data_IF_684644265711
#
_entry.id   IF_684644265711
#
_cell.length_a   1.000
_cell.length_b   1.000
_cell.length_c   1.000
_cell.angle_alpha   90.00
_cell.angle_beta   90.00
_cell.angle_gamma   90.00
#
_symmetry.space_group_name_H-M   'P 1'
#
loop_
_entity.id
_entity.type
_entity.pdbx_description
1 polymer ?
#
# COMPACT_ATOMS: atom_id res chain seq x y z
N UNK A 1 -10.88 -24.20 9.35
CA UNK A 1 -9.54 -23.93 8.23
C UNK A 1 -9.77 -22.31 8.19
N UNK A 2 -10.51 -21.60 7.60
CA UNK A 2 -10.43 -19.91 7.55
C UNK A 2 -10.96 -19.52 8.77
N UNK A 3 -11.31 -19.98 9.74
CA UNK A 3 -11.54 -19.66 11.38
C UNK A 3 -9.84 -19.24 11.69
N UNK A 4 -9.09 -20.43 11.70
CA UNK A 4 -7.92 -21.04 12.02
C UNK A 4 -6.39 -19.89 11.28
N UNK A 5 -7.16 -19.93 9.75
CA UNK A 5 -6.47 -18.83 9.03
C UNK A 5 -6.47 -17.33 9.20
N UNK A 6 -7.84 -16.92 9.64
CA UNK A 6 -8.05 -15.46 10.13
C UNK A 6 -7.18 -15.35 11.47
N UNK A 7 -7.07 -15.93 12.38
CA UNK A 7 -6.37 -16.30 13.61
C UNK A 7 -4.84 -15.88 13.42
N UNK A 8 -4.67 -16.81 12.02
CA UNK A 8 -2.67 -16.16 11.71
C UNK A 8 -2.58 -14.76 11.57
N UNK A 9 -3.54 -13.85 10.36
CA UNK A 9 -3.16 -13.12 10.15
C UNK A 9 -3.47 -11.70 10.90
N UNK A 10 -3.72 -11.81 12.03
CA UNK A 10 -4.16 -11.14 13.00
C UNK A 10 -2.97 -11.05 13.99
N UNK A 11 -2.86 -12.29 14.55
CA UNK A 11 -1.78 -12.63 15.80
C UNK A 11 -0.58 -13.47 15.40
N UNK A 12 0.52 -13.10 16.16
CA UNK A 12 1.99 -13.16 15.65
C UNK A 12 1.71 -14.69 16.09
N UNK A 13 3.69 -15.15 15.92
CA UNK A 13 3.84 -16.58 15.90
C UNK A 13 3.32 -17.53 17.05
N UNK A 14 3.22 -17.00 18.36
CA UNK A 14 2.46 -17.60 19.08
C UNK A 14 1.09 -16.92 19.67
N UNK A 15 0.10 -17.88 19.29
CA UNK A 15 -1.45 -17.55 20.42
C UNK A 15 -1.49 -18.80 21.57
N UNK A 16 -1.63 -17.62 22.48
CA UNK A 16 -2.58 -18.49 23.90
C UNK A 16 -3.63 -18.28 24.12
N UNK A 17 -4.67 -19.15 23.73
CA UNK A 17 -5.79 -19.11 24.11
C UNK A 17 -5.38 -18.72 25.86
N UNK A 18 -7.45 -18.27 26.17
CA UNK A 18 -7.56 -18.39 27.56
C UNK A 18 -7.58 -19.50 28.78
N UNK A 19 -7.47 -20.33 27.83
CA UNK A 19 -7.01 -21.48 28.50
C UNK A 19 -5.76 -22.53 28.84
N UNK A 20 -4.57 -21.25 27.84
CA UNK A 20 -3.58 -21.60 28.34
C UNK A 20 -2.96 -22.40 27.28
N UNK A 21 -3.18 -22.86 26.22
CA UNK A 21 -2.62 -23.23 25.10
C UNK A 21 -2.20 -22.70 24.40
N UNK A 22 -0.89 -22.78 23.99
CA UNK A 22 -0.29 -22.71 22.86
C UNK A 22 -0.15 -22.97 21.46
N UNK A 23 -0.97 -22.88 20.67
CA UNK A 23 -1.18 -22.88 19.42
C UNK A 23 0.18 -22.73 17.66
N UNK A 24 0.99 -23.99 18.43
CA UNK A 24 2.04 -23.69 17.28
C UNK A 24 1.78 -24.38 15.85
N UNK A 25 0.78 -23.03 15.25
CA UNK A 25 0.56 -23.53 14.09
C UNK A 25 1.72 -23.77 13.02
N UNK A 26 2.95 -23.39 13.19
CA UNK A 26 3.98 -24.23 12.44
C UNK A 26 4.04 -25.73 11.95
N UNK A 27 3.71 -26.22 13.48
CA UNK A 27 3.89 -27.81 13.80
C UNK A 27 2.74 -28.17 13.04
N UNK A 28 1.16 -27.46 12.62
CA UNK A 28 0.23 -27.77 12.05
C UNK A 28 0.64 -27.74 10.17
N UNK A 29 1.39 -27.06 9.99
CA UNK A 29 1.17 -26.03 8.60
C UNK A 29 1.30 -28.02 7.71
N UNK A 30 2.00 -28.91 7.54
CA UNK A 30 2.51 -29.80 6.91
C UNK A 30 0.97 -30.62 7.21
N UNK A 31 0.19 -30.69 8.25
CA UNK A 31 -1.00 -31.19 8.32
C UNK A 31 -2.43 -30.40 7.42
N UNK A 32 -2.12 -29.08 7.22
CA UNK A 32 -3.01 -28.28 6.73
C UNK A 32 -2.94 -28.04 5.20
N UNK A 33 -2.00 -28.65 4.89
CA UNK A 33 -1.02 -28.63 3.29
C UNK A 33 -1.10 -29.73 2.56
N UNK A 34 -1.56 -30.77 3.54
CA UNK A 34 -2.14 -32.32 3.00
C UNK A 34 -3.75 -31.91 2.76
N UNK A 35 -3.94 -31.53 4.14
CA UNK A 35 -5.75 -31.14 3.91
C UNK A 35 -6.31 -30.14 2.95
N UNK A 36 -5.56 -29.31 2.64
CA UNK A 36 -6.00 -28.43 1.56
C UNK A 36 -5.73 -28.96 0.04
N UNK A 37 -4.65 -29.97 -0.29
CA UNK A 37 -4.39 -30.36 -1.67
C UNK A 37 -5.28 -31.45 -1.82
N UNK A 38 -5.92 -32.16 -0.62
CA UNK A 38 -6.53 -33.27 -1.20
C UNK A 38 -8.47 -32.92 -0.44
N UNK A 39 -8.76 -31.54 -0.34
CA UNK A 39 -10.02 -31.17 -0.73
C UNK A 39 -10.48 -30.86 -1.35
N UNK A 40 -11.90 -30.57 -2.15
CA UNK A 40 -12.31 -30.37 -3.42
C UNK A 40 -12.14 -28.95 -3.55
N UNK A 41 -11.67 -28.56 -5.14
CA UNK A 41 -12.00 -27.11 -4.70
C UNK A 41 -13.35 -26.43 -5.79
N UNK A 42 -13.48 -25.40 -5.52
CA UNK A 42 -14.72 -25.30 -5.91
C UNK A 42 -14.83 -25.16 -8.10
N UNK A 43 -13.93 -24.23 -8.20
CA UNK A 43 -13.54 -24.04 -9.80
C UNK A 43 -13.18 -25.20 -10.10
N UNK A 44 -12.75 -26.35 -9.90
CA UNK A 44 -11.99 -27.83 -10.69
C UNK A 44 -12.67 -28.49 -10.55
N UNK A 45 -13.39 -28.56 -9.25
CA UNK A 45 -14.13 -29.78 -9.02
C UNK A 45 -13.86 -31.18 -8.67
N UNK A 46 -12.21 -31.21 -8.26
CA UNK A 46 -11.14 -31.85 -8.12
C UNK A 46 -10.46 -31.47 -6.64
N UNK A 47 -9.54 -32.19 -6.37
CA UNK A 47 -8.43 -32.11 -5.49
C UNK A 47 -7.56 -31.27 -6.27
N UNK A 48 -6.43 -30.36 -5.60
CA UNK A 48 -5.44 -29.89 -6.35
C UNK A 48 -4.53 -31.27 -6.69
N UNK A 49 -4.04 -32.40 -5.47
CA UNK A 49 -3.23 -33.26 -5.68
C UNK A 49 -3.33 -33.59 -6.96
N UNK A 50 -4.46 -34.16 -7.09
CA UNK A 50 -5.04 -35.13 -8.46
C UNK A 50 -4.73 -33.99 -9.71
N UNK A 51 -4.84 -32.73 -9.84
CA UNK A 51 -4.92 -31.82 -10.34
C UNK A 51 -3.29 -32.04 -10.99
N UNK A 52 -2.08 -31.83 -9.48
CA UNK A 52 -1.14 -31.67 -9.98
C UNK A 52 0.04 -32.70 -9.75
N UNK A 53 -0.79 -33.98 -9.86
CA UNK A 53 0.12 -35.39 -8.97
C UNK A 53 -0.45 -36.50 -10.22
N UNK A 54 -1.93 -36.17 -10.51
CA UNK A 54 -2.65 -37.37 -10.69
C UNK A 54 -3.03 -38.02 -9.69
N UNK A 55 -3.15 -38.22 -8.48
CA UNK A 55 -3.38 -38.57 -7.35
C UNK A 55 -3.41 -38.15 -6.38
N UNK A 56 -4.50 -38.66 -5.31
CA UNK A 56 -4.33 -37.97 -3.86
C UNK A 56 -3.42 -39.15 -3.18
N UNK A 57 -3.27 -38.36 -1.83
CA UNK A 57 -2.16 -39.13 -1.00
C UNK A 57 -3.16 -40.07 -0.56
N UNK A 58 -2.57 -41.62 -0.10
CA UNK A 58 -3.84 -42.45 0.62
C UNK A 58 -3.93 -41.58 2.29
N UNK A 59 -4.86 -41.58 2.96
CA UNK A 59 -4.84 -41.50 4.51
C UNK A 59 -4.06 -42.38 5.30
N UNK A 60 -3.44 -42.65 6.48
CA UNK A 60 -3.02 -43.89 7.40
C UNK A 60 -4.52 -44.59 7.62
N UNK A 61 -5.53 -44.48 7.60
CA UNK A 61 -7.18 -44.85 7.77
C UNK A 61 -6.81 -45.86 6.49
N UNK A 62 -6.71 -45.46 4.97
CA UNK A 62 -6.80 -45.95 3.81
C UNK A 62 -6.09 -46.97 3.69
N UNK A 63 -4.95 -46.81 4.33
CA UNK A 63 -3.93 -47.91 4.01
C UNK A 63 -3.92 -49.12 4.72
N UNK A 64 -4.59 -49.55 5.87
CA UNK A 64 -5.52 -50.33 6.49
C UNK A 64 -6.03 -50.98 5.56
N UNK A 65 -7.08 -50.10 5.13
CA UNK A 65 -8.80 -50.24 4.44
C UNK A 65 -8.15 -51.01 3.02
N UNK A 66 -7.35 -50.75 2.74
CA UNK A 66 -6.93 -51.12 1.16
C UNK A 66 -5.76 -52.09 0.94
N UNK A 67 -6.85 -53.50 0.64
CA UNK A 67 -6.75 -54.63 0.54
C UNK A 67 -6.06 -55.02 -1.04
N UNK A 68 -6.29 -53.74 -1.80
CA UNK A 68 -6.07 -54.16 -3.04
C UNK A 68 -4.69 -53.55 -3.59
N UNK A 69 -3.66 -54.68 -4.75
CA UNK A 69 -2.75 -54.19 -5.32
C UNK A 69 -2.92 -53.14 -6.11
N UNK A 70 -2.42 -51.91 -6.01
CA UNK A 70 -2.16 -50.77 -6.13
C UNK A 70 -1.24 -50.66 -7.86
N UNK A 71 -1.99 -50.90 -9.11
CA UNK A 71 -0.87 -51.27 -10.16
C UNK A 71 -0.74 -49.74 -10.41
N UNK A 72 0.86 -48.84 -10.93
CA UNK A 72 0.91 -48.00 -10.80
C UNK A 72 0.74 -48.02 -12.72
N UNK A 73 0.09 -47.16 -13.33
CA UNK A 73 -0.39 -46.82 -14.39
C UNK A 73 1.42 -47.22 -15.18
N UNK A 74 1.62 -47.50 -16.37
CA UNK A 74 2.84 -47.19 -16.94
C UNK A 74 3.14 -45.72 -17.20
N UNK A 75 4.13 -45.50 -17.12
CA UNK A 75 4.83 -43.85 -17.44
C UNK A 75 3.96 -42.97 -18.61
N UNK A 76 3.87 -43.61 -19.68
CA UNK A 76 2.72 -43.51 -20.80
C UNK A 76 1.54 -42.95 -20.81
N UNK A 77 0.89 -44.22 -19.83
CA UNK A 77 -0.58 -44.19 -19.28
C UNK A 77 -0.78 -42.87 -18.33
N UNK A 78 0.42 -42.70 -17.18
CA UNK A 78 0.48 -41.72 -16.47
C UNK A 78 0.57 -39.76 -17.17
N UNK A 79 1.77 -39.76 -18.07
CA UNK A 79 1.79 -39.12 -19.08
C UNK A 79 0.51 -38.59 -19.64
N UNK A 80 -0.28 -39.20 -20.50
CA UNK A 80 -1.28 -38.76 -21.32
C UNK A 80 -2.73 -38.61 -20.17
N UNK A 81 -2.74 -39.32 -18.85
CA UNK A 81 -3.70 -38.78 -17.74
C UNK A 81 -3.38 -37.19 -17.71
N UNK A 82 -2.01 -36.93 -17.40
CA UNK A 82 -1.44 -36.02 -16.58
C UNK A 82 -1.88 -34.73 -17.78
N UNK A 83 -1.71 -34.53 -19.22
CA UNK A 83 -2.05 -33.71 -20.37
C UNK A 83 -3.51 -33.82 -20.11
N UNK A 84 -4.58 -34.97 -19.72
CA UNK A 84 -6.13 -34.40 -20.00
C UNK A 84 -6.48 -33.96 -18.37
N UNK A 85 -5.38 -34.35 -17.76
CA UNK A 85 -5.82 -33.28 -16.13
C UNK A 85 -5.69 -31.81 -16.40
N UNK A 86 -4.43 -31.34 -16.69
CA UNK A 86 -3.60 -29.91 -17.27
C UNK A 86 -4.89 -29.69 -18.12
N UNK A 87 -5.30 -29.71 -18.75
CA UNK A 87 -6.38 -29.93 -20.20
C UNK A 87 -7.58 -29.57 -19.55
N UNK A 88 -8.54 -30.10 -18.52
CA UNK A 88 -9.46 -29.99 -18.32
C UNK A 88 -9.29 -29.02 -17.23
N UNK A 89 -8.30 -28.66 -16.24
CA UNK A 89 -8.01 -27.66 -15.24
C UNK A 89 -7.77 -26.38 -15.67
N UNK A 90 -7.12 -26.20 -17.04
CA UNK A 90 -7.16 -24.91 -18.01
C UNK A 90 -8.65 -24.54 -18.40
N UNK A 91 -9.61 -25.72 -18.77
CA UNK A 91 -10.72 -25.23 -18.97
C UNK A 91 -11.64 -24.90 -17.91
N UNK A 92 -11.19 -25.23 -16.91
CA UNK A 92 -12.38 -24.77 -15.25
C UNK A 92 -11.64 -23.34 -15.29
N UNK A 93 -10.12 -23.30 -15.08
CA UNK A 93 -9.85 -21.56 -14.93
C UNK A 93 -10.35 -20.61 -15.88
N UNK A 94 -10.10 -21.19 -17.21
CA UNK A 94 -10.97 -19.88 -18.48
C UNK A 94 -12.56 -20.12 -18.07
N UNK A 95 -13.38 -21.07 -17.65
CA UNK A 95 -14.33 -20.44 -17.65
C UNK A 95 -14.76 -20.07 -16.03
N UNK A 96 -13.84 -20.34 -15.08
CA UNK A 96 -14.17 -19.05 -13.97
C UNK A 96 -13.83 -17.88 -14.55
N UNK A 97 -12.58 -17.29 -14.78
CA UNK A 97 -12.39 -15.78 -15.41
C UNK A 97 -13.27 -15.46 -15.85
N UNK A 98 -14.03 -15.98 -16.83
CA UNK A 98 -15.24 -15.78 -17.61
C UNK A 98 -16.18 -15.27 -16.93
N UNK A 99 -16.78 -16.28 -16.10
CA UNK A 99 -17.22 -16.28 -15.41
C UNK A 99 -17.46 -15.01 -14.06
N UNK A 100 -15.96 -14.66 -13.71
CA UNK A 100 -15.87 -13.76 -12.58
C UNK A 100 -15.95 -12.70 -13.06
N UNK A 101 -15.42 -12.33 -14.61
CA UNK A 101 -15.30 -11.16 -15.15
C UNK A 101 -16.78 -11.12 -15.45
N UNK A 102 -17.56 -11.95 -15.97
CA UNK A 102 -19.61 -11.18 -16.34
C UNK A 102 -19.76 -10.62 -15.27
N UNK A 103 -19.27 -11.44 -13.92
CA UNK A 103 -19.80 -10.96 -12.39
C UNK A 103 -19.18 -9.33 -12.12
N UNK A 104 -18.69 -9.36 -12.37
CA UNK A 104 -17.64 -7.98 -12.45
C UNK A 104 -18.05 -7.06 -13.10
N UNK A 105 -18.42 -6.97 -14.70
CA UNK A 105 -18.84 -6.21 -15.42
C UNK A 105 -20.19 -5.98 -15.30
N UNK A 106 -21.22 -7.03 -14.64
CA UNK A 106 -22.55 -6.18 -14.03
C UNK A 106 -22.87 -5.35 -13.48
N UNK A 107 -21.71 -5.39 -12.25
CA UNK A 107 -21.72 -4.76 -11.25
C UNK A 107 -20.48 -3.13 -11.37
N UNK A 108 -19.81 -3.40 -11.78
CA UNK A 108 -19.11 -2.62 -12.19
C UNK A 108 -19.11 -1.36 -13.14
N UNK A 109 -19.32 -0.27 -12.62
CA UNK A 109 -19.41 0.74 -13.84
C UNK A 109 -18.54 1.51 -13.71
N UNK A 110 -17.57 1.95 -15.01
CA UNK A 110 -16.83 2.75 -14.86
C UNK A 110 -17.12 4.01 -15.02
N UNK A 111 -16.03 4.83 -14.30
CA UNK A 111 -16.41 6.00 -13.81
C UNK A 111 -16.39 6.71 -14.72
N UNK A 112 -16.77 7.59 -15.26
CA UNK A 112 -17.58 8.48 -15.99
C UNK A 112 -16.74 10.21 -15.47
N UNK A 113 -15.40 10.32 -15.71
CA UNK A 113 -14.63 11.58 -14.95
C UNK A 113 -13.87 12.66 -16.22
N UNK A 114 -14.27 13.35 -16.50
CA UNK A 114 -13.74 14.51 -17.01
C UNK A 114 -12.48 15.30 -16.88
N UNK A 115 -11.47 15.22 -17.80
CA UNK A 115 -10.65 16.46 -17.40
C UNK A 115 -11.00 18.10 -16.80
N UNK A 116 -10.51 18.75 -15.81
CA UNK A 116 -10.98 19.23 -15.25
C UNK A 116 -12.10 19.69 -13.85
N UNK A 117 -12.59 18.22 -13.70
CA UNK A 117 -13.47 17.95 -13.08
C UNK A 117 -12.53 17.71 -11.47
N UNK A 118 -13.57 18.46 -10.18
CA UNK A 118 -13.46 18.23 -8.97
C UNK A 118 -13.42 17.05 -8.42
N UNK A 119 -12.22 15.93 -7.67
CA UNK A 119 -12.57 15.08 -7.34
C UNK A 119 -11.84 15.41 -5.56
N UNK A 120 -12.75 14.38 -4.70
CA UNK A 120 -11.66 14.26 -3.77
C UNK A 120 -11.36 12.87 -3.17
N UNK A 121 -10.17 12.87 -2.65
CA UNK A 121 -9.24 12.00 -2.59
C UNK A 121 -8.90 11.07 -1.20
N UNK A 122 -9.37 10.16 -0.78
CA UNK A 122 -9.86 9.35 0.47
C UNK A 122 -7.97 9.44 1.10
N UNK A 123 -8.36 9.78 2.70
CA UNK A 123 -6.96 10.17 3.29
C UNK A 123 -6.58 8.72 3.83
N UNK A 124 -7.26 6.91 3.23
CA UNK A 124 -6.57 5.98 3.79
C UNK A 124 -5.44 5.81 4.28
N UNK A 125 -4.93 5.89 3.04
CA UNK A 125 -3.27 6.28 2.78
C UNK A 125 -2.37 7.04 3.12
N UNK A 126 -3.01 7.99 3.65
CA UNK A 126 -2.31 9.46 3.70
C UNK A 126 -1.61 9.50 5.51
N UNK A 127 -0.48 8.62 5.74
CA UNK A 127 -0.20 9.01 7.18
C UNK A 127 0.55 10.30 8.16
N UNK A 128 1.25 11.15 7.20
CA UNK A 128 1.54 12.53 7.31
C UNK A 128 0.72 13.19 7.82
N UNK A 129 -0.60 13.27 7.84
CA UNK A 129 -1.74 14.20 8.07
C UNK A 129 -1.72 14.99 9.31
N UNK A 130 -1.78 16.07 9.75
CA UNK A 130 -1.86 16.71 10.98
C UNK A 130 -3.10 16.36 11.54
N UNK A 131 -2.91 15.65 13.09
CA UNK A 131 -4.12 15.49 14.06
C UNK A 131 -4.73 13.59 13.64
N UNK A 132 -5.22 13.07 14.57
CA UNK A 132 -5.71 11.82 15.11
C UNK A 132 -6.72 11.56 14.36
N UNK A 133 -6.31 10.05 13.50
CA UNK A 133 -6.91 9.66 12.66
C UNK A 133 -8.36 9.15 12.48
N UNK A 134 -9.22 9.39 13.86
CA UNK A 134 -10.45 9.26 14.42
C UNK A 134 -11.16 10.63 14.21
N UNK A 135 -10.03 12.04 14.15
CA UNK A 135 -10.79 13.43 14.22
C UNK A 135 -10.56 14.26 12.55
N UNK A 136 -9.93 13.47 11.86
CA UNK A 136 -9.42 14.02 10.24
C UNK A 136 -10.76 13.61 9.63
N UNK A 137 -10.85 14.50 8.70
CA UNK A 137 -11.85 14.30 7.21
C UNK A 137 -11.36 12.88 6.44
N UNK A 138 -11.86 11.87 6.21
CA UNK A 138 -12.31 10.69 5.39
C UNK A 138 -11.61 11.01 4.00
N UNK A 139 -11.96 12.30 3.58
CA UNK A 139 -10.94 12.84 2.41
C UNK A 139 -10.74 14.03 1.78
N UNK A 140 -9.95 14.17 1.45
CA UNK A 140 -8.93 15.30 1.33
C UNK A 140 -9.85 16.48 0.48
N UNK A 141 -9.78 17.60 0.81
CA UNK A 141 -10.00 18.84 -0.16
C UNK A 141 -10.17 18.09 -2.04
N UNK A 142 -11.08 18.99 -2.48
CA UNK A 142 -11.10 18.80 -3.90
C UNK A 142 -9.87 19.01 -4.89
N UNK A 143 -9.14 18.27 -5.39
CA UNK A 143 -8.24 18.38 -6.34
C UNK A 143 -8.69 18.47 -7.96
N UNK A 144 -8.00 19.03 -9.20
CA UNK A 144 -8.51 19.00 -10.40
C UNK A 144 -8.53 17.67 -10.82
N UNK A 145 -9.12 16.62 -11.58
CA UNK A 145 -8.92 15.47 -12.34
C UNK A 145 -7.82 15.50 -13.48
N UNK A 146 -7.19 15.50 -13.82
CA UNK A 146 -5.98 15.62 -15.16
C UNK A 146 -6.77 14.44 -16.25
N UNK A 147 -6.38 13.10 -16.07
CA UNK A 147 -6.59 12.29 -16.76
C UNK A 147 -6.56 10.60 -16.44
N UNK A 148 -7.49 9.67 -16.59
CA UNK A 148 -7.29 9.03 -16.25
C UNK A 148 -6.56 7.76 -16.77
N UNK A 149 -5.15 7.17 -15.90
CA UNK A 149 -4.43 6.25 -16.08
C UNK A 149 -4.66 4.54 -16.65
N UNK A 150 -5.06 4.34 -17.68
CA UNK A 150 -5.32 2.53 -17.64
C UNK A 150 -7.03 2.53 -17.71
N UNK A 151 -7.81 1.92 -16.77
CA UNK A 151 -9.14 1.80 -16.51
C UNK A 151 -9.32 2.08 -14.94
N UNK A 152 -8.79 2.00 -13.93
CA UNK A 152 -8.88 2.10 -12.46
C UNK A 152 -7.96 3.09 -11.90
N UNK A 153 -7.09 3.80 -12.58
CA UNK A 153 -6.07 4.83 -11.78
C UNK A 153 -6.57 6.32 -12.38
N UNK A 154 -6.58 7.28 -11.62
CA UNK A 154 -6.53 8.62 -11.61
C UNK A 154 -5.74 9.49 -11.31
N UNK A 155 -4.90 10.32 -12.14
CA UNK A 155 -4.34 11.39 -11.90
C UNK A 155 -5.04 12.45 -11.27
N UNK A 156 -4.41 13.17 -10.42
CA UNK A 156 -4.78 14.41 -9.58
C UNK A 156 -3.66 15.31 -9.46
N UNK A 157 -4.12 16.72 -9.97
CA UNK A 157 -3.16 17.61 -9.70
C UNK A 157 -3.21 17.81 -8.43
N UNK A 158 -1.88 17.19 -7.42
CA UNK A 158 -1.71 17.54 -5.85
C UNK A 158 -0.88 19.07 -5.68
N UNK A 159 -2.14 19.73 -5.14
CA UNK A 159 -1.35 20.99 -4.72
C UNK A 159 -0.62 21.01 -3.43
N UNK A 160 -0.42 22.36 -2.56
CA UNK A 160 0.23 22.46 -1.33
C UNK A 160 1.11 21.69 -0.64
N UNK A 161 0.81 21.25 0.57
CA UNK A 161 1.41 19.98 1.06
C UNK A 161 1.43 18.88 0.20
N UNK A 162 0.49 18.56 -0.91
CA UNK A 162 0.41 17.11 -1.27
C UNK A 162 1.33 17.17 -2.36
N UNK A 163 1.83 18.31 -3.19
CA UNK A 163 2.74 18.24 -4.21
C UNK A 163 3.98 17.14 -4.43
N UNK A 164 4.52 16.68 -3.15
CA UNK A 164 5.58 15.47 -2.85
C UNK A 164 4.86 14.27 -2.83
N UNK A 165 3.70 14.29 -2.91
CA UNK A 165 3.14 12.64 -3.00
C UNK A 165 2.58 12.59 -4.43
N UNK A 166 2.76 10.96 -4.66
CA UNK A 166 2.11 10.23 -6.02
C UNK A 166 1.17 10.95 -6.17
N UNK A 167 0.79 11.72 -7.63
CA UNK A 167 -0.87 12.16 -8.02
C UNK A 167 -1.71 10.96 -8.41
N UNK A 168 -1.40 9.68 -8.47
CA UNK A 168 -1.92 8.90 -9.61
C UNK A 168 -2.79 8.24 -8.14
N UNK A 169 -4.42 8.06 -7.93
CA UNK A 169 -4.72 6.93 -6.76
C UNK A 169 -5.46 5.84 -7.87
N UNK A 170 -6.33 4.97 -7.20
CA UNK A 170 -6.87 4.00 -7.25
C UNK A 170 -8.12 4.86 -7.74
N UNK A 171 -8.93 4.49 -8.52
CA UNK A 171 -10.77 5.01 -8.49
C UNK A 171 -11.73 4.92 -7.25
N UNK A 172 -11.35 3.83 -6.78
CA UNK A 172 -11.84 3.14 -5.64
C UNK A 172 -11.49 4.54 -4.33
N UNK A 173 -10.72 4.87 -3.95
CA UNK A 173 -9.97 5.84 -3.34
C UNK A 173 -10.54 7.61 -3.46
N UNK A 174 -11.19 7.19 -5.15
CA UNK A 174 -11.31 9.05 -5.28
C UNK A 174 -13.24 9.19 -5.67
N UNK A 175 -14.07 10.03 -4.75
CA UNK A 175 -14.74 10.73 -5.27
C UNK A 175 -15.37 11.67 -6.16
N UNK A 176 -16.45 11.73 -7.16
CA UNK A 176 -16.80 13.23 -7.47
C UNK A 176 -17.11 14.33 -6.05
N UNK A 177 -16.72 15.31 -6.77
CA UNK A 177 -17.26 16.64 -5.34
C UNK A 177 -17.99 17.25 -6.65
N UNK A 178 -19.12 17.59 -5.70
CA UNK A 178 -20.17 18.44 -6.41
C UNK A 178 -20.44 19.46 -5.23
N UNK A 179 -20.33 20.74 -5.88
CA UNK A 179 -20.19 21.78 -5.21
C UNK A 179 -22.06 21.77 -4.80
N UNK A 180 -21.83 22.91 -3.63
CA UNK A 180 -22.86 22.84 -2.99
C UNK A 180 -23.86 23.98 -3.65
N UNK A 181 -25.22 23.62 -3.95
CA UNK A 181 -25.96 25.00 -4.70
C UNK A 181 -26.13 25.96 -3.44
N UNK A 182 -25.50 27.16 -3.35
CA UNK A 182 -25.93 27.98 -2.11
C UNK A 182 -27.79 28.61 -2.56
N UNK A 183 -28.11 28.49 -3.65
CA UNK A 183 -29.74 28.79 -3.78
C UNK A 183 -30.51 27.72 -2.86
N UNK A 184 -30.06 26.78 -2.81
CA UNK A 184 -30.65 25.28 -2.37
C UNK A 184 -30.44 24.97 -0.48
N UNK A 185 -29.82 26.00 -0.34
CA UNK A 185 -29.76 26.08 1.56
C UNK A 185 -28.60 26.79 1.52
N UNK A 186 -29.79 28.31 1.94
CA UNK A 186 -29.24 29.58 2.06
C UNK A 186 -28.88 29.70 3.75
N UNK A 187 -29.21 28.53 4.42
CA UNK A 187 -28.79 28.63 6.09
C UNK A 187 -27.60 27.92 6.32
N UNK A 188 -26.97 27.28 5.56
CA UNK A 188 -25.59 26.68 5.74
C UNK A 188 -24.77 27.74 5.37
N UNK A 189 -23.97 27.58 6.74
CA UNK A 189 -22.81 28.40 6.87
C UNK A 189 -21.39 27.43 5.77
N UNK A 190 -20.81 28.31 4.93
CA UNK A 190 -19.99 27.96 4.20
C UNK A 190 -18.81 27.52 5.24
N UNK A 191 -17.92 26.09 5.16
CA UNK A 191 -16.51 25.82 5.79
C UNK A 191 -16.21 26.86 5.44
N UNK A 192 -14.38 27.46 5.69
CA UNK A 192 -13.87 28.68 5.40
C UNK A 192 -12.94 27.51 4.18
N UNK A 193 -13.49 27.97 2.96
CA UNK A 193 -12.64 27.93 1.97
C UNK A 193 -11.18 27.40 2.16
N UNK A 194 -10.17 26.50 2.57
CA UNK A 194 -9.20 27.00 3.02
C UNK A 194 -8.66 27.34 2.12
N UNK A 195 -7.39 28.37 2.47
CA UNK A 195 -7.26 29.65 1.29
C UNK A 195 -5.96 28.79 0.59
N UNK A 196 -5.90 28.58 -0.69
CA UNK A 196 -4.46 28.77 -0.91
C UNK A 196 -3.59 29.53 -0.03
N UNK A 197 -3.04 28.68 0.47
CA UNK A 197 -1.60 29.55 0.72
C UNK A 197 -0.78 30.03 -0.09
N UNK A 198 -1.08 31.42 -0.56
CA UNK A 198 -0.16 32.48 -1.44
C UNK A 198 1.30 31.77 -0.96
N UNK A 199 2.10 31.39 -2.02
CA UNK A 199 3.85 31.20 -1.95
C UNK A 199 3.96 32.37 -0.94
N UNK A 200 3.86 31.94 0.38
CA UNK A 200 4.51 33.21 1.33
C UNK A 200 5.83 33.83 0.69
N UNK A 201 6.46 34.55 0.36
CA UNK A 201 7.35 35.52 -0.44
C UNK A 201 8.25 35.15 0.62
N UNK A 202 9.34 34.80 -0.05
CA UNK A 202 10.51 33.64 0.95
C UNK A 202 10.93 34.89 1.75
N UNK A 203 10.24 35.00 3.24
CA UNK A 203 10.86 36.36 4.48
C UNK A 203 11.61 35.01 5.02
N UNK A 204 12.87 35.49 5.37
CA UNK A 204 13.76 35.11 6.25
C UNK A 204 13.45 34.04 7.44
N UNK A 205 12.78 33.17 7.02
CA UNK A 205 12.90 32.47 8.64
C UNK A 205 13.71 32.41 9.64
N UNK A 206 13.63 32.43 11.17
CA UNK A 206 14.76 32.33 11.78
C UNK A 206 15.27 30.48 12.25
N UNK A 207 16.33 30.45 11.96
CA UNK A 207 16.83 29.32 11.58
C UNK A 207 16.83 28.50 13.62
N UNK A 208 16.85 27.41 13.72
CA UNK A 208 16.67 26.80 14.81
C UNK A 208 17.85 25.63 15.04
N UNK A 209 18.29 24.96 14.09
CA UNK A 209 19.62 24.27 13.86
C UNK A 209 20.11 23.63 13.07
N UNK A 210 21.10 23.97 12.97
CA UNK A 210 22.19 22.97 11.61
C UNK A 210 22.18 21.52 11.81
N UNK A 211 21.77 20.83 11.02
CA UNK A 211 22.00 19.14 11.09
C UNK A 211 22.97 18.67 9.95
N UNK A 212 23.23 18.92 9.16
CA UNK A 212 24.40 18.45 8.16
C UNK A 212 24.87 19.18 7.49
N UNK A 213 26.54 19.11 7.40
CA UNK A 213 26.88 19.79 5.88
C UNK A 213 27.39 18.97 5.21
N UNK A 214 27.51 19.08 3.96
CA UNK A 214 27.86 18.68 2.29
C UNK A 214 28.71 19.93 1.84
N UNK A 215 29.88 18.83 0.85
CA UNK A 215 30.34 20.30 0.19
C UNK A 215 29.63 19.75 -1.71
N UNK A 216 29.20 20.45 -2.48
CA UNK A 216 28.27 20.39 -3.64
C UNK A 216 29.83 21.40 -4.66
N UNK A 217 30.44 20.84 -5.58
CA UNK A 217 30.85 21.17 -7.03
C UNK A 217 29.49 22.14 -7.60
N UNK A 218 28.99 23.13 -7.91
CA UNK A 218 28.75 24.15 -8.72
C UNK A 218 28.86 25.58 -9.33
N UNK A 219 28.72 25.13 -10.57
CA UNK A 219 29.54 25.82 -11.41
C UNK A 219 30.95 26.39 -11.72
N UNK A 220 31.26 24.75 -11.17
CA UNK A 220 33.10 24.67 -11.49
C UNK A 220 33.56 25.14 -9.82
N UNK A 221 32.97 25.71 -8.93
CA UNK A 221 33.26 25.80 -7.78
C UNK A 221 32.49 25.25 -6.54
N UNK A 222 33.36 25.01 -5.68
CA UNK A 222 33.11 23.94 -4.54
C UNK A 222 32.33 25.15 -3.62
N UNK A 223 31.49 24.68 -3.39
CA UNK A 223 30.08 25.63 -2.38
C UNK A 223 30.22 24.43 -1.35
N UNK A 224 29.91 24.86 -0.28
CA UNK A 224 29.28 24.39 1.29
C UNK A 224 28.16 24.56 1.45
N UNK A 225 27.07 23.70 1.61
CA UNK A 225 25.54 23.83 1.94
C UNK A 225 25.32 23.38 3.62
N UNK A 226 24.25 23.60 3.90
CA UNK A 226 24.11 23.22 5.12
C UNK A 226 22.67 22.71 5.35
N UNK A 227 21.98 21.69 6.13
CA UNK A 227 20.66 21.38 5.95
C UNK A 227 20.40 21.89 7.06
N UNK A 228 19.54 23.12 7.33
CA UNK A 228 19.13 23.75 8.15
C UNK A 228 17.01 23.49 8.70
N UNK A 229 17.13 23.54 9.91
CA UNK A 229 15.95 22.98 10.38
C UNK A 229 15.32 25.20 10.82
N UNK A 230 14.34 25.04 10.62
CA UNK A 230 13.70 26.20 10.94
C UNK A 230 13.08 26.57 12.05
N UNK A 231 12.71 27.26 12.73
CA UNK A 231 11.97 26.93 14.30
C UNK A 231 10.13 27.04 13.97
N UNK A 232 9.70 26.42 14.49
CA UNK A 232 8.64 25.88 14.03
C UNK A 232 8.27 24.89 13.77
N UNK A 233 9.16 24.24 12.77
CA UNK A 233 8.73 23.58 11.52
C UNK A 233 9.21 22.21 11.61
N UNK A 234 8.45 20.90 10.95
CA UNK A 234 9.21 19.68 11.26
C UNK A 234 10.09 19.60 9.93
N UNK A 235 10.77 18.16 10.45
CA UNK A 235 12.11 17.61 9.49
C UNK A 235 11.59 17.79 8.25
N UNK A 236 10.05 17.53 7.68
CA UNK A 236 9.83 17.67 6.61
C UNK A 236 9.98 18.97 5.43
N UNK A 237 10.43 19.93 6.09
CA UNK A 237 10.49 21.28 5.83
C UNK A 237 12.17 21.93 5.98
N UNK A 238 13.27 20.77 6.34
CA UNK A 238 14.42 21.13 6.35
C UNK A 238 15.01 21.23 4.72
N UNK A 239 15.80 22.20 4.77
CA UNK A 239 16.34 23.08 3.58
C UNK A 239 17.99 22.80 3.23
N UNK A 240 18.06 22.58 2.12
CA UNK A 240 19.92 22.61 1.74
C UNK A 240 19.93 24.25 1.40
N UNK A 241 20.66 25.11 2.45
CA UNK A 241 21.08 26.50 2.15
C UNK A 241 22.87 26.92 2.25
N UNK A 242 22.92 27.59 1.32
CA UNK A 242 24.37 28.18 1.09
C UNK A 242 24.51 28.78 2.62
N UNK A 243 26.08 29.67 2.86
CA UNK A 243 26.17 30.38 4.22
C UNK A 243 25.71 31.49 3.72
N UNK A 244 25.68 32.00 2.87
CA UNK A 244 25.12 33.44 2.38
C UNK A 244 23.67 33.82 2.39
N UNK A 245 22.92 32.35 2.32
CA UNK A 245 21.59 32.31 1.96
C UNK A 245 20.94 32.05 3.19
N UNK A 246 21.58 32.40 4.78
CA UNK A 246 21.39 31.86 5.70
C UNK A 246 21.16 33.20 6.62
N UNK A 247 19.38 33.55 7.06
CA UNK A 247 19.54 34.53 8.02
C UNK A 247 20.02 34.73 9.25
N UNK A 248 20.72 35.78 9.47
CA UNK A 248 21.50 35.43 10.79
C UNK A 248 22.43 34.10 11.31
N UNK A 249 22.84 33.55 10.39
CA UNK A 249 23.11 32.10 10.48
C UNK A 249 24.73 31.73 11.17
N UNK A 250 25.61 32.91 11.51
CA UNK A 250 26.29 33.26 12.23
C UNK A 250 27.15 32.81 13.16
N UNK A 251 25.75 32.79 14.62
CA UNK A 251 25.96 32.44 15.46
C UNK A 251 25.57 30.45 15.52
N UNK A 252 24.81 29.78 14.52
CA UNK A 252 24.74 28.67 14.81
C UNK A 252 25.20 27.98 13.70
N UNK A 253 26.41 28.47 12.87
CA UNK A 253 27.30 28.10 11.89
C UNK A 253 28.34 27.81 13.21
N UNK A 254 28.73 28.66 13.84
CA UNK A 254 29.58 28.38 14.65
C UNK A 254 29.23 27.38 16.15
N UNK A 255 28.35 27.44 16.52
CA UNK A 255 27.80 26.05 17.39
C UNK A 255 27.88 24.64 16.26
N UNK A 256 27.23 24.76 15.44
CA UNK A 256 27.60 23.74 14.37
C UNK A 256 29.01 22.58 14.40
N UNK A 257 29.56 24.04 14.22
CA UNK A 257 31.16 23.62 14.04
C UNK A 257 31.85 23.56 15.22
N UNK A 258 31.42 23.82 16.52
CA UNK A 258 32.13 23.51 17.35
C UNK A 258 31.47 21.93 17.84
N UNK A 259 30.44 21.74 17.79
CA UNK A 259 29.96 20.37 18.31
C UNK A 259 30.45 19.18 17.17
N UNK A 260 30.45 20.18 15.96
CA UNK A 260 31.07 18.46 14.99
C UNK A 260 32.66 18.40 15.08
N UNK A 261 33.66 19.51 15.62
CA UNK A 261 34.63 18.84 16.45
C UNK A 261 34.91 18.35 17.83
N UNK A 262 34.04 18.36 18.40
CA UNK A 262 33.60 17.75 19.53
C UNK A 262 33.12 16.44 19.28
N UNK A 263 32.50 16.24 18.35
CA UNK A 263 32.47 14.32 17.81
C UNK A 263 33.38 14.11 17.44
N UNK A 264 34.17 14.43 16.39
CA UNK A 264 35.55 14.29 15.84
C UNK A 264 36.76 13.75 16.67
N UNK A 265 36.57 13.99 17.70
CA UNK A 265 37.73 13.89 19.15
C UNK A 265 37.37 12.94 20.39
N UNK A 266 36.28 12.14 19.65
CA UNK A 266 35.23 11.26 21.02
C UNK A 266 35.80 9.76 20.33
N UNK A 267 35.93 9.84 18.93
CA UNK A 267 35.90 8.84 17.91
C UNK A 267 37.53 8.42 18.18
#
# INVERSE_FOLDING_TARGET
>A
MEDILRRFCDYGMEYKDHEGYTHDWVTFLPAFQLAYNTSQHSTTGKTPAVVEKGWNPLWPVDHFKNNLLTIHPTAKDFHDMWKRACDTAAKCVAEAKEYNKQRWDKTHMEPDFKEGDQVLVSTLNFNNLKGPKKMRDSFLRPFTFTRLIGKNAVEVKLTQEFSRKHPVFPVSLVKPYFQTEEDKFPSRKKNPTPTDIVEVEDSPRPVSKMIRARKIRINGKDQRQYLVRFKHQTADEDKWLAEDAIPDGSLDLRRFRASRRTEQSHQ
#
